data_IF_405317647374
#
_entry.id   IF_405317647374
#
_cell.length_a   1.000
_cell.length_b   1.000
_cell.length_c   1.000
_cell.angle_alpha   90.00
_cell.angle_beta   90.00
_cell.angle_gamma   90.00
#
_symmetry.space_group_name_H-M   'P 1'
#
loop_
_entity.id
_entity.type
_entity.pdbx_description
1 polymer ?
#
# COMPACT_ATOMS: atom_id res chain seq x y z
N UNK A 1 1.95 6.17 -47.88
CA UNK A 1 1.83 6.58 -46.80
C UNK A 1 1.14 6.07 -45.73
N UNK A 2 0.46 5.34 -46.28
CA UNK A 2 -1.26 4.63 -44.97
C UNK A 2 -0.14 3.55 -44.26
N UNK A 3 0.56 2.76 -45.36
CA UNK A 3 1.21 1.13 -44.61
C UNK A 3 2.70 2.22 -43.40
N UNK A 4 2.88 3.27 -43.73
CA UNK A 4 4.01 3.60 -43.13
C UNK A 4 3.11 4.22 -41.17
N UNK A 5 2.20 4.84 -41.54
CA UNK A 5 1.68 5.38 -40.38
C UNK A 5 0.88 4.14 -39.73
N UNK A 6 0.63 2.96 -40.40
CA UNK A 6 0.06 2.02 -39.71
C UNK A 6 1.44 1.31 -38.97
N UNK A 7 2.83 0.91 -39.64
CA UNK A 7 3.82 0.13 -38.96
C UNK A 7 3.93 1.40 -37.90
N UNK A 8 3.88 2.67 -38.01
CA UNK A 8 4.40 3.76 -36.87
C UNK A 8 3.81 3.70 -35.86
N UNK A 9 2.42 3.42 -35.60
CA UNK A 9 1.45 3.27 -34.78
C UNK A 9 1.63 2.01 -33.75
N UNK A 10 1.82 0.77 -34.97
CA UNK A 10 2.05 -0.95 -34.41
C UNK A 10 3.37 -0.46 -33.16
N UNK A 11 4.69 0.25 -33.38
CA UNK A 11 5.60 0.22 -32.73
C UNK A 11 5.61 1.44 -31.73
N UNK A 12 5.05 2.29 -31.98
CA UNK A 12 4.38 2.92 -30.86
C UNK A 12 3.60 2.16 -29.75
N UNK A 13 2.75 1.27 -30.06
CA UNK A 13 1.82 0.57 -28.93
C UNK A 13 3.09 -0.34 -28.23
N UNK A 14 3.35 -1.22 -29.01
CA UNK A 14 4.90 -2.34 -28.69
C UNK A 14 6.07 -1.60 -27.37
N UNK A 15 5.98 -0.19 -28.18
CA UNK A 15 7.30 0.84 -27.31
C UNK A 15 6.19 1.10 -25.66
N UNK A 16 4.84 1.41 -26.14
CA UNK A 16 3.95 2.04 -24.66
C UNK A 16 3.86 0.50 -23.54
N UNK A 17 4.02 -0.70 -24.11
CA UNK A 17 3.72 -1.81 -23.12
C UNK A 17 4.96 -2.83 -22.84
N UNK A 18 5.88 -1.45 -22.79
CA UNK A 18 6.83 -1.60 -22.27
C UNK A 18 7.48 -0.83 -20.60
N UNK A 19 6.28 0.14 -20.65
CA UNK A 19 6.39 1.06 -19.32
C UNK A 19 5.51 0.49 -18.40
N UNK A 20 4.74 -0.85 -18.10
CA UNK A 20 3.25 -1.44 -17.32
C UNK A 20 4.58 -1.65 -16.12
N UNK A 21 4.72 -0.54 -15.15
CA UNK A 21 5.57 -0.99 -14.12
C UNK A 21 4.22 -1.42 -12.91
N UNK A 22 4.95 -2.92 -13.04
CA UNK A 22 3.94 -3.81 -11.45
C UNK A 22 4.16 -2.77 -10.13
N UNK A 23 3.09 -2.65 -9.51
CA UNK A 23 3.36 -2.04 -8.41
C UNK A 23 3.56 -3.48 -7.17
N UNK A 24 4.51 -2.95 -6.88
CA UNK A 24 5.01 -4.72 -6.10
C UNK A 24 4.68 -4.21 -4.75
N UNK A 25 4.11 -5.04 -3.35
CA UNK A 25 4.24 -4.82 -2.16
C UNK A 25 4.86 -5.29 -1.27
N UNK A 26 6.41 -4.80 -1.13
CA UNK A 26 7.73 -5.79 0.13
C UNK A 26 6.77 -6.09 1.12
N UNK A 27 7.41 -7.57 1.50
CA UNK A 27 7.12 -7.53 2.83
C UNK A 27 7.65 -7.79 3.69
N UNK A 28 7.51 -7.43 5.09
CA UNK A 28 7.86 -6.79 6.16
C UNK A 28 8.24 -7.45 7.76
N UNK A 29 9.01 -7.94 8.05
CA UNK A 29 8.60 -8.73 9.05
C UNK A 29 8.58 -7.63 10.44
N UNK A 30 8.17 -7.94 11.14
CA UNK A 30 7.46 -7.14 12.49
C UNK A 30 8.24 -7.92 13.65
N UNK A 31 9.28 -7.40 14.77
CA UNK A 31 9.66 -8.29 15.84
C UNK A 31 8.80 -8.09 16.81
N UNK A 32 8.17 -9.15 17.38
CA UNK A 32 7.82 -9.53 18.61
C UNK A 32 7.88 -8.20 19.87
N UNK A 33 7.34 -7.66 20.62
CA UNK A 33 7.27 -6.70 21.36
C UNK A 33 6.08 -6.53 22.65
N UNK A 34 6.62 -6.46 23.54
CA UNK A 34 5.63 -5.81 24.45
C UNK A 34 4.68 -4.69 24.24
N UNK A 35 3.53 -4.95 24.50
CA UNK A 35 2.66 -3.42 24.28
C UNK A 35 2.35 -3.09 25.57
N UNK A 36 3.24 -1.65 25.70
CA UNK A 36 2.47 -1.12 27.64
C UNK A 36 1.24 -0.55 27.62
N UNK A 37 0.45 -0.25 26.34
CA UNK A 37 -0.86 0.03 26.50
C UNK A 37 -1.61 -1.59 27.27
N UNK A 38 -1.69 -2.85 27.07
CA UNK A 38 -2.44 -3.70 27.05
C UNK A 38 -1.72 -4.67 27.93
N UNK A 39 -0.57 -4.10 28.16
CA UNK A 39 0.24 -5.04 29.13
C UNK A 39 0.28 -6.22 28.51
N UNK A 40 0.67 -7.05 27.48
CA UNK A 40 0.59 -7.97 26.52
C UNK A 40 1.46 -7.82 25.93
N UNK A 41 2.55 -9.48 25.70
CA UNK A 41 3.18 -9.71 24.66
C UNK A 41 3.21 -9.39 22.90
N UNK A 42 3.00 -9.06 22.41
CA UNK A 42 2.61 -9.28 20.84
C UNK A 42 3.79 -10.56 20.04
N UNK A 43 3.44 -11.18 19.39
CA UNK A 43 4.50 -12.19 18.75
C UNK A 43 4.81 -11.65 17.94
N UNK A 44 5.83 -11.88 16.61
CA UNK A 44 6.34 -11.15 15.57
C UNK A 44 5.71 -11.91 14.48
N UNK A 45 5.13 -11.24 13.67
CA UNK A 45 4.18 -11.29 12.33
C UNK A 45 4.97 -10.63 10.88
N UNK A 46 4.48 -11.42 9.84
CA UNK A 46 4.34 -10.31 8.51
C UNK A 46 3.69 -9.16 8.38
N UNK A 47 3.80 -8.45 7.74
CA UNK A 47 2.52 -6.97 7.38
C UNK A 47 3.59 -6.48 5.28
N UNK A 48 2.40 -5.94 5.11
CA UNK A 48 3.27 -5.69 3.85
C UNK A 48 3.62 -4.34 4.16
N UNK A 49 5.05 -3.59 3.45
CA UNK A 49 5.37 -2.57 3.89
C UNK A 49 4.63 -1.43 3.55
N UNK A 50 4.93 -0.35 4.43
CA UNK A 50 4.33 0.52 4.27
C UNK A 50 4.72 1.80 3.23
N UNK A 51 3.84 2.35 2.47
CA UNK A 51 4.25 3.42 1.23
C UNK A 51 4.05 4.71 1.45
N UNK A 52 4.52 5.67 0.32
CA UNK A 52 4.05 6.91 0.72
C UNK A 52 2.89 7.82 0.86
N UNK A 53 1.71 6.63 0.42
CA UNK A 53 0.66 6.81 0.00
C UNK A 53 -0.05 6.56 1.19
N UNK A 54 -1.09 7.75 2.27
CA UNK A 54 -1.94 7.07 3.54
C UNK A 54 -2.65 6.48 3.21
N UNK A 55 -3.32 6.47 2.05
CA UNK A 55 -4.65 5.87 1.98
C UNK A 55 -4.53 4.00 1.67
N UNK A 56 -3.33 4.22 1.33
CA UNK A 56 -3.00 2.20 0.94
C UNK A 56 -2.05 1.92 2.58
N UNK A 57 -1.86 2.74 3.22
CA UNK A 57 -1.60 1.94 4.80
C UNK A 57 -2.46 2.58 5.84
N UNK A 58 -3.53 3.04 5.82
CA UNK A 58 -4.76 3.21 6.46
C UNK A 58 -6.23 3.37 6.20
N UNK A 59 -7.02 2.76 7.08
CA UNK A 59 -8.30 2.97 6.98
C UNK A 59 -8.99 3.78 6.76
N UNK A 60 -9.76 4.59 5.93
CA UNK A 60 -10.61 5.68 6.18
C UNK A 60 -11.89 5.19 6.82
N UNK A 61 -12.15 4.15 6.93
CA UNK A 61 -13.45 3.74 7.67
C UNK A 61 -12.74 3.44 9.33
N UNK A 62 -13.88 3.99 9.54
CA UNK A 62 -13.04 4.72 11.54
C UNK A 62 -13.31 3.07 12.10
N UNK A 63 -12.02 2.01 12.35
CA UNK A 63 -11.92 1.23 13.43
C UNK A 63 -12.22 1.78 14.52
N UNK A 64 -12.88 1.30 15.39
CA UNK A 64 -12.92 1.87 16.92
C UNK A 64 -12.91 0.91 18.05
N UNK A 65 -11.86 0.81 18.47
CA UNK A 65 -11.68 -0.35 19.63
C UNK A 65 -13.15 -0.45 20.28
N UNK A 66 -13.57 -1.62 20.61
CA UNK A 66 -15.01 -1.56 21.56
C UNK A 66 -14.73 -1.55 22.74
N UNK A 67 -13.58 -1.67 23.70
CA UNK A 67 -13.31 -1.70 24.95
C UNK A 67 -12.70 -0.46 25.44
N UNK A 68 -12.30 0.29 24.26
CA UNK A 68 -10.94 1.35 24.89
C UNK A 68 -12.33 2.57 24.37
N UNK A 69 -13.04 2.45 23.17
CA UNK A 69 -13.84 3.92 22.37
C UNK A 69 -12.51 4.66 21.65
N UNK A 70 -11.22 4.11 21.36
CA UNK A 70 -9.88 4.60 20.82
C UNK A 70 -10.02 4.47 19.58
N UNK A 71 -10.34 5.55 18.59
CA UNK A 71 -9.83 5.54 17.06
C UNK A 71 -8.51 3.88 16.71
N UNK A 72 -8.93 3.51 16.21
CA UNK A 72 -7.69 2.72 15.33
C UNK A 72 -7.23 3.24 14.01
N UNK A 73 -7.86 4.15 13.19
CA UNK A 73 -7.62 5.01 11.87
C UNK A 73 -7.04 6.00 12.34
N UNK A 74 -6.45 6.68 11.79
CA UNK A 74 -6.12 8.26 11.30
C UNK A 74 -6.86 9.17 10.22
N UNK A 75 -6.87 10.46 10.58
CA UNK A 75 -7.24 10.79 8.72
C UNK A 75 -5.89 11.20 8.43
N UNK A 76 -6.47 10.57 6.94
CA UNK A 76 -5.10 10.28 5.90
C UNK A 76 -5.00 12.58 5.43
N UNK A 77 -5.51 13.29 5.47
CA UNK A 77 -5.56 14.71 5.25
C UNK A 77 -4.23 15.13 6.65
N UNK A 78 -4.43 14.71 7.19
CA UNK A 78 -3.62 15.27 8.82
C UNK A 78 -1.85 14.79 9.05
N UNK A 79 -1.16 15.50 8.71
CA UNK A 79 0.25 15.23 8.94
C UNK A 79 0.60 15.08 10.90
#
# INVERSE_FOLDING_TARGET
MKKLSVTIFALITILSLIFINSAEAKTVRVKGYYNSRSSSYVAPYYKTSPDKYKFNNYSTKGNYNPYTGKKGYVNPYKW
#
